data_IF_058730346365
#
_entry.id   IF_058730346365
#
_cell.length_a   1.000
_cell.length_b   1.000
_cell.length_c   1.000
_cell.angle_alpha   90.00
_cell.angle_beta   90.00
_cell.angle_gamma   90.00
#
_symmetry.space_group_name_H-M   'P 1'
#
loop_
_entity.id
_entity.type
_entity.pdbx_description
1 polymer ?
#
# COMPACT_ATOMS: atom_id res chain seq x y z
N UNK A 1 -31.91 41.85 45.14
CA UNK A 1 -30.26 41.05 45.51
C UNK A 1 -30.27 39.41 44.82
N UNK A 2 -31.35 38.93 44.36
CA UNK A 2 -31.14 37.64 43.79
C UNK A 2 -30.55 38.02 42.21
N UNK A 3 -30.81 38.59 41.32
CA UNK A 3 -29.82 39.09 40.22
C UNK A 3 -28.20 39.17 40.15
N UNK A 4 -28.15 40.18 41.50
CA UNK A 4 -26.49 39.98 41.63
C UNK A 4 -26.22 38.54 42.05
N UNK A 5 -26.80 37.88 42.57
CA UNK A 5 -25.88 36.66 42.80
C UNK A 5 -25.97 35.62 41.75
N UNK A 6 -26.93 35.67 40.82
CA UNK A 6 -26.97 35.24 39.70
C UNK A 6 -25.83 35.40 38.74
N UNK A 7 -25.67 36.48 39.01
CA UNK A 7 -24.68 37.09 38.08
C UNK A 7 -22.86 37.22 38.04
N UNK A 8 -22.97 37.05 39.41
CA UNK A 8 -22.14 36.47 40.72
C UNK A 8 -21.33 35.06 40.48
N UNK A 9 -22.29 34.21 40.49
CA UNK A 9 -22.48 32.61 40.09
C UNK A 9 -21.53 32.33 38.70
N UNK A 10 -22.04 33.30 37.45
CA UNK A 10 -21.61 33.41 35.97
C UNK A 10 -20.36 33.57 36.20
N UNK A 11 -20.19 34.94 36.64
CA UNK A 11 -18.90 35.13 36.54
C UNK A 11 -17.74 34.34 37.15
N UNK A 12 -17.97 34.05 38.56
CA UNK A 12 -17.69 32.70 38.80
C UNK A 12 -17.06 31.37 37.84
N UNK A 13 -18.40 30.81 37.20
CA UNK A 13 -17.97 30.05 36.61
C UNK A 13 -17.45 30.23 34.83
N UNK A 14 -17.26 31.55 34.19
CA UNK A 14 -16.87 32.00 33.24
C UNK A 14 -15.32 32.03 33.52
N UNK A 15 -15.26 32.67 34.88
CA UNK A 15 -13.64 32.57 35.09
C UNK A 15 -12.58 31.37 35.35
N UNK A 16 -13.41 30.38 35.95
CA UNK A 16 -12.85 29.20 35.94
C UNK A 16 -12.84 28.40 34.84
N UNK A 17 -13.43 28.71 33.68
CA UNK A 17 -13.64 27.66 32.47
C UNK A 17 -12.67 28.71 31.56
N UNK A 18 -12.27 29.99 31.53
CA UNK A 18 -11.02 30.74 31.40
C UNK A 18 -10.08 30.01 32.07
N UNK A 19 -9.91 30.27 33.30
CA UNK A 19 -8.69 29.67 33.49
C UNK A 19 -8.08 28.18 32.88
N UNK A 20 -9.08 26.89 32.72
CA UNK A 20 -8.84 25.72 32.45
C UNK A 20 -8.04 25.85 30.89
N UNK A 21 -9.01 26.78 30.00
CA UNK A 21 -8.92 26.71 28.56
C UNK A 21 -7.20 27.49 28.76
N UNK A 22 -6.86 28.45 29.34
CA UNK A 22 -6.05 28.85 29.29
C UNK A 22 -4.67 27.94 29.81
N UNK A 23 -4.74 27.34 30.37
CA UNK A 23 -4.22 26.14 31.18
C UNK A 23 -3.87 25.18 29.93
N UNK A 24 -5.15 24.42 29.58
CA UNK A 24 -4.63 24.03 28.13
C UNK A 24 -4.09 24.32 27.30
N UNK A 25 -4.09 25.32 26.37
CA UNK A 25 -3.26 26.28 25.72
C UNK A 25 -2.31 26.47 25.86
N UNK A 26 -1.57 26.95 27.12
CA UNK A 26 -0.27 26.94 27.71
C UNK A 26 0.52 25.54 27.44
N UNK A 27 -0.47 24.79 27.99
CA UNK A 27 0.34 22.91 28.05
C UNK A 27 0.32 22.55 26.31
N UNK A 28 -0.60 23.06 25.57
CA UNK A 28 -0.37 22.70 23.93
C UNK A 28 0.79 23.43 23.47
N UNK A 29 0.84 24.81 23.85
CA UNK A 29 1.93 25.61 23.47
C UNK A 29 3.35 25.04 23.87
N UNK A 30 3.42 24.74 25.22
CA UNK A 30 4.59 24.38 25.45
C UNK A 30 4.61 22.67 25.11
N UNK A 31 3.51 21.88 24.64
CA UNK A 31 4.28 20.45 23.97
C UNK A 31 4.69 20.63 22.48
N UNK A 32 4.30 21.94 21.84
CA UNK A 32 4.77 22.18 20.28
C UNK A 32 6.31 22.65 20.56
N UNK A 33 6.43 23.26 21.05
CA UNK A 33 7.50 23.73 21.32
C UNK A 33 9.04 22.81 22.11
N UNK A 34 8.46 22.29 22.84
CA UNK A 34 9.24 20.78 23.07
C UNK A 34 9.23 19.97 22.32
N UNK A 35 8.42 19.52 22.05
CA UNK A 35 8.23 18.76 20.51
C UNK A 35 8.97 18.49 19.35
N UNK A 36 9.71 19.92 19.66
CA UNK A 36 10.49 20.83 18.20
C UNK A 36 9.59 21.25 17.31
N UNK A 37 9.86 22.01 16.48
CA UNK A 37 9.15 22.66 14.72
C UNK A 37 10.26 21.48 14.36
N UNK A 38 9.08 20.79 13.52
CA UNK A 38 9.72 20.12 12.56
C UNK A 38 9.73 21.07 11.63
N UNK A 39 11.26 21.42 10.94
CA UNK A 39 11.52 22.69 10.18
C UNK A 39 10.94 22.45 8.75
N UNK A 40 10.08 23.10 7.87
CA UNK A 40 10.02 23.04 6.57
C UNK A 40 11.03 22.16 5.66
N UNK A 41 12.68 22.15 6.23
CA UNK A 41 13.51 21.57 5.45
C UNK A 41 13.53 20.22 5.78
N UNK A 42 13.41 19.55 7.13
CA UNK A 42 12.73 18.30 7.33
C UNK A 42 11.83 17.85 6.93
N UNK A 43 10.98 18.79 6.82
CA UNK A 43 10.06 18.03 6.63
C UNK A 43 9.54 17.47 4.58
N UNK A 44 10.25 18.73 4.03
CA UNK A 44 10.46 18.30 2.62
C UNK A 44 12.04 16.94 2.63
N UNK A 45 12.76 17.39 2.86
CA UNK A 45 13.91 15.69 3.68
C UNK A 45 13.36 14.36 3.47
N UNK A 46 11.73 14.47 4.92
CA UNK A 46 11.23 13.25 4.52
C UNK A 46 10.42 12.96 3.38
N UNK A 47 9.63 13.64 2.51
CA UNK A 47 8.76 14.04 1.71
C UNK A 47 9.90 13.20 0.51
N UNK A 48 10.97 14.00 0.41
CA UNK A 48 12.25 13.31 -0.70
C UNK A 48 12.25 11.87 -0.72
N UNK A 49 12.63 11.82 0.76
CA UNK A 49 13.05 10.25 1.30
C UNK A 49 11.72 9.35 0.45
N UNK A 50 11.04 9.75 0.74
CA UNK A 50 9.44 8.77 0.68
C UNK A 50 9.54 8.51 -1.03
N UNK A 51 9.60 9.87 -1.58
CA UNK A 51 9.48 9.86 -2.94
C UNK A 51 10.68 8.52 -3.75
N UNK A 52 12.32 9.03 -3.32
CA UNK A 52 12.53 8.11 -3.11
C UNK A 52 12.76 6.84 -3.19
N UNK A 53 11.92 6.27 -2.13
CA UNK A 53 11.70 5.05 -2.16
C UNK A 53 10.61 4.38 -2.82
N UNK A 54 9.69 5.40 -3.25
CA UNK A 54 8.50 4.79 -4.18
C UNK A 54 9.08 4.85 -5.31
N UNK A 55 9.99 5.40 -5.87
CA UNK A 55 10.70 5.45 -7.48
C UNK A 55 11.15 4.04 -7.45
N UNK A 56 12.36 3.82 -6.44
CA UNK A 56 13.07 2.63 -6.50
C UNK A 56 11.94 1.33 -6.74
N UNK A 57 10.61 1.35 -5.90
CA UNK A 57 10.28 0.06 -5.70
C UNK A 57 9.12 0.27 -7.57
N UNK A 58 8.71 1.63 -7.87
CA UNK A 58 8.32 1.68 -9.03
C UNK A 58 9.21 1.19 -10.28
N UNK A 59 11.11 1.15 -10.14
CA UNK A 59 12.05 0.69 -11.23
C UNK A 59 12.20 -1.15 -10.75
N UNK A 60 11.75 -1.18 -9.26
CA UNK A 60 11.91 -2.79 -9.32
C UNK A 60 10.86 -3.26 -9.99
N UNK A 61 10.03 -2.77 -9.84
CA UNK A 61 8.31 -3.26 -10.41
C UNK A 61 8.46 -3.44 -12.08
N UNK A 62 9.18 -2.41 -12.78
CA UNK A 62 9.05 -2.57 -14.05
C UNK A 62 10.48 -2.96 -14.68
N UNK A 63 11.93 -3.35 -14.23
CA UNK A 63 12.54 -4.02 -14.57
C UNK A 63 12.33 -5.47 -13.93
N UNK A 64 11.40 -5.78 -13.11
CA UNK A 64 10.98 -7.66 -13.08
C UNK A 64 10.69 -8.55 -14.34
N UNK A 65 10.29 -7.28 -15.37
CA UNK A 65 9.76 -7.61 -16.42
C UNK A 65 10.56 -9.36 -16.88
N UNK A 66 9.51 -10.31 -16.84
CA UNK A 66 9.61 -11.70 -17.55
C UNK A 66 10.89 -11.39 -18.28
N UNK A 67 12.08 -11.90 -18.19
CA UNK A 67 12.86 -12.03 -19.93
C UNK A 67 12.13 -13.11 -20.99
N UNK A 68 12.06 -12.56 -22.11
CA UNK A 68 11.38 -13.89 -23.09
C UNK A 68 11.83 -14.93 -23.17
N UNK A 69 11.75 -16.15 -22.47
CA UNK A 69 12.35 -17.05 -22.73
C UNK A 69 13.30 -17.57 -24.27
N UNK A 70 14.84 -17.33 -23.87
CA UNK A 70 15.02 -17.56 -25.55
C UNK A 70 14.75 -19.30 -25.27
N UNK A 71 13.96 -18.86 -26.56
CA UNK A 71 13.51 -20.19 -27.25
C UNK A 71 14.94 -20.95 -28.10
N UNK A 72 15.16 -22.10 -27.16
CA UNK A 72 17.00 -22.93 -27.79
C UNK A 72 16.21 -23.98 -28.11
N UNK A 73 14.91 -24.04 -28.34
CA UNK A 73 14.59 -25.46 -29.35
C UNK A 73 12.98 -25.02 -30.25
N UNK A 74 12.92 -24.89 -31.47
CA UNK A 74 11.45 -25.01 -31.97
C UNK A 74 10.33 -25.75 -30.70
N UNK A 75 9.22 -25.44 -30.33
CA UNK A 75 8.48 -25.79 -29.74
C UNK A 75 7.85 -26.80 -30.74
N UNK A 76 8.03 -27.90 -29.82
CA UNK A 76 6.68 -29.30 -29.90
C UNK A 76 5.89 -29.41 -29.80
N UNK A 77 5.08 -29.81 -30.36
CA UNK A 77 3.70 -30.36 -29.83
C UNK A 77 3.61 -31.72 -28.56
N UNK A 78 3.01 -31.28 -27.19
CA UNK A 78 3.27 -32.33 -26.19
C UNK A 78 2.65 -33.43 -26.68
N UNK A 79 1.85 -33.60 -27.82
CA UNK A 79 1.23 -34.87 -27.67
C UNK A 79 1.91 -35.68 -28.59
N UNK A 80 2.10 -35.31 -29.82
CA UNK A 80 3.14 -36.20 -30.89
C UNK A 80 4.90 -35.88 -31.43
N UNK A 81 5.34 -34.53 -30.58
CA UNK A 81 6.47 -34.46 -30.34
C UNK A 81 6.83 -33.59 -31.69
N UNK A 82 5.99 -33.46 -32.43
CA UNK A 82 6.48 -32.26 -34.15
C UNK A 82 6.20 -30.98 -33.68
N UNK A 83 6.68 -30.46 -34.61
CA UNK A 83 6.77 -28.88 -34.94
C UNK A 83 6.04 -28.72 -35.68
N UNK A 84 5.53 -27.14 -35.96
CA UNK A 84 4.15 -26.26 -36.60
C UNK A 84 3.16 -26.49 -35.61
N UNK A 85 2.59 -27.22 -35.05
CA UNK A 85 1.19 -27.32 -34.22
C UNK A 85 1.13 -27.56 -32.60
N UNK A 86 0.12 -27.45 -31.65
CA UNK A 86 0.43 -27.55 -30.50
C UNK A 86 -0.77 -28.76 -30.59
N UNK A 87 0.07 -29.20 -29.43
CA UNK A 87 -1.24 -30.28 -28.90
C UNK A 87 -2.51 -30.15 -28.51
N UNK A 88 -3.10 -28.63 -28.49
CA UNK A 88 -5.02 -28.42 -29.34
C UNK A 88 -5.04 -28.59 -30.57
N UNK A 89 -4.08 -28.85 -31.58
CA UNK A 89 -4.67 -28.53 -32.87
C UNK A 89 -4.08 -29.91 -33.12
N UNK A 90 -3.35 -30.97 -32.31
CA UNK A 90 -2.96 -32.24 -32.73
C UNK A 90 -4.01 -33.01 -33.37
N UNK A 91 -3.90 -33.19 -34.74
CA UNK A 91 -4.79 -34.48 -35.40
C UNK A 91 -4.30 -36.02 -35.24
N UNK A 92 -3.53 -36.41 -34.51
CA UNK A 92 -3.51 -37.84 -34.16
C UNK A 92 -4.77 -38.02 -33.55
N UNK A 93 -5.30 -39.29 -34.54
CA UNK A 93 -6.11 -39.80 -33.65
C UNK A 93 -5.52 -41.12 -33.35
N UNK A 94 -5.41 -41.17 -32.17
CA UNK A 94 -5.37 -42.22 -30.89
C UNK A 94 -6.02 -43.27 -31.25
N UNK A 95 -5.68 -44.41 -32.10
CA UNK A 95 -6.46 -46.05 -32.17
C UNK A 95 -6.26 -46.29 -30.65
N UNK A 96 -6.96 -45.82 -29.74
CA UNK A 96 -6.90 -46.81 -28.50
C UNK A 96 -7.53 -47.98 -29.22
N UNK A 97 -6.48 -48.99 -29.29
CA UNK A 97 -6.88 -50.22 -29.98
C UNK A 97 -8.23 -51.06 -28.09
N UNK A 98 -8.76 -50.97 -27.89
CA UNK A 98 -9.83 -51.54 -26.67
C UNK A 98 -9.72 -53.06 -27.45
N UNK A 99 -8.97 -53.66 -26.59
CA UNK A 99 -9.65 -55.25 -26.10
C UNK A 99 -10.02 -56.47 -27.40
N UNK A 100 -9.03 -57.22 -27.18
CA UNK A 100 -9.71 -58.70 -26.87
C UNK A 100 -8.53 -59.46 -26.24
N UNK A 101 -9.26 -60.21 -24.60
CA UNK A 101 -9.15 -60.94 -23.76
C UNK A 101 -9.17 -62.02 -24.81
N UNK A 102 -8.60 -63.11 -24.88
CA UNK A 102 -9.32 -64.88 -25.05
C UNK A 102 -8.37 -65.84 -24.93
N UNK A 103 -8.79 -66.40 -23.80
CA UNK A 103 -8.61 -67.96 -23.28
C UNK A 103 -6.94 -68.19 -22.61
#
# INVERSE_FOLDING_TARGET
MHQLALLKAENQNLRQANEVLSKRRRARKTRLWQGGSLSQQEAQDLQDERDVVQQVEQEIRASSGRKPREETHARRCGKCGETGHNARTCEIIEEVSEEEDSE
#
